data_IF_624813319242
#
_entry.id   IF_624813319242
#
_cell.length_a   1.000
_cell.length_b   1.000
_cell.length_c   1.000
_cell.angle_alpha   90.00
_cell.angle_beta   90.00
_cell.angle_gamma   90.00
#
_symmetry.space_group_name_H-M   'P 1'
#
loop_
_entity.id
_entity.type
_entity.pdbx_description
1 polymer ?
#
# COMPACT_ATOMS: atom_id res chain seq x y z
N UNK A 1 1.31 -28.66 9.39
CA UNK A 1 1.05 -27.31 8.76
C UNK A 1 0.87 -26.54 10.15
N UNK A 2 -0.36 -27.23 11.17
CA UNK A 2 0.35 -26.18 12.55
C UNK A 2 1.00 -25.74 13.21
N UNK A 3 2.41 -26.13 13.42
CA UNK A 3 3.53 -25.70 13.50
C UNK A 3 3.83 -24.24 13.04
N UNK A 4 3.98 -24.73 11.82
CA UNK A 4 4.48 -23.27 10.80
C UNK A 4 4.02 -21.80 11.21
N UNK A 5 2.52 -21.67 11.13
CA UNK A 5 1.44 -21.14 11.49
C UNK A 5 1.65 -20.26 13.22
N UNK A 6 2.00 -21.34 13.97
CA UNK A 6 2.47 -21.34 15.27
C UNK A 6 3.97 -20.26 15.14
N UNK A 7 4.91 -20.67 14.41
CA UNK A 7 5.97 -20.28 14.87
C UNK A 7 6.23 -18.81 14.42
N UNK A 8 5.30 -18.59 12.92
CA UNK A 8 4.75 -17.00 12.67
C UNK A 8 4.20 -16.47 13.59
N UNK A 9 2.70 -16.54 13.85
CA UNK A 9 2.34 -15.93 14.63
C UNK A 9 3.10 -15.73 16.31
N UNK A 10 4.00 -16.71 16.60
CA UNK A 10 4.93 -16.16 17.76
C UNK A 10 5.92 -15.43 17.33
N UNK A 11 6.31 -14.80 15.62
CA UNK A 11 7.28 -13.91 15.33
C UNK A 11 6.32 -12.59 15.30
N UNK A 12 5.51 -12.40 15.03
CA UNK A 12 4.81 -11.35 14.86
C UNK A 12 4.50 -11.01 16.03
N UNK A 13 4.20 -11.77 17.15
CA UNK A 13 3.83 -11.36 18.45
C UNK A 13 5.33 -10.47 19.04
N UNK A 14 6.81 -11.01 18.65
CA UNK A 14 7.90 -10.97 18.94
C UNK A 14 8.17 -9.41 18.35
N UNK A 15 7.62 -9.13 17.06
CA UNK A 15 8.11 -8.09 16.45
C UNK A 15 7.02 -7.17 17.00
N UNK A 16 6.07 -7.57 17.12
CA UNK A 16 4.72 -6.25 17.71
C UNK A 16 5.43 -6.06 19.40
N UNK A 17 5.73 -7.00 20.41
CA UNK A 17 6.09 -6.30 21.51
C UNK A 17 7.97 -5.95 21.60
N UNK A 18 8.50 -6.16 20.78
CA UNK A 18 9.49 -5.65 20.42
C UNK A 18 9.46 -4.11 19.96
N UNK A 19 8.30 -3.78 19.09
CA UNK A 19 7.98 -2.14 18.86
C UNK A 19 7.01 -1.48 19.74
N UNK A 20 6.98 -2.04 21.25
CA UNK A 20 6.62 -1.59 21.99
C UNK A 20 7.38 -0.88 23.48
N UNK A 21 9.13 -1.74 22.89
CA UNK A 21 10.00 -1.22 24.04
C UNK A 21 10.58 0.76 23.82
N UNK A 22 10.52 1.37 24.75
CA UNK A 22 11.22 2.76 24.42
C UNK A 22 12.27 3.00 23.77
N UNK A 23 11.95 3.86 23.00
CA UNK A 23 13.13 4.10 21.91
C UNK A 23 12.66 3.54 20.98
N UNK A 24 11.71 2.71 20.33
CA UNK A 24 11.26 1.74 19.53
C UNK A 24 9.77 2.35 18.51
N UNK A 25 10.41 1.96 16.71
CA UNK A 25 9.26 2.60 16.44
C UNK A 25 8.60 0.61 15.95
N UNK A 26 7.67 0.93 16.65
CA UNK A 26 6.11 0.01 16.02
C UNK A 26 5.77 0.15 14.91
N UNK A 27 5.95 1.60 14.05
CA UNK A 27 5.39 1.69 12.94
C UNK A 27 6.17 1.95 11.70
N UNK A 28 7.89 1.47 12.08
CA UNK A 28 9.24 1.26 11.24
C UNK A 28 8.54 0.25 9.75
N UNK A 29 8.64 0.66 8.62
CA UNK A 29 8.00 -0.20 7.61
C UNK A 29 9.09 -1.33 7.57
N UNK A 30 9.88 -2.14 7.62
CA UNK A 30 10.18 -2.84 8.07
C UNK A 30 9.84 -4.02 9.44
N UNK A 31 9.23 -3.50 10.30
CA UNK A 31 8.26 -4.12 11.36
C UNK A 31 6.74 -4.72 11.18
N UNK A 32 6.26 -2.99 10.95
CA UNK A 32 4.99 -3.25 10.35
C UNK A 32 4.91 -4.26 9.03
N UNK A 33 5.91 -4.56 7.91
CA UNK A 33 6.01 -5.36 6.96
C UNK A 33 5.57 -6.49 7.24
N UNK A 34 6.80 -6.93 8.49
CA UNK A 34 7.32 -8.51 9.22
C UNK A 34 5.98 -8.46 9.87
N UNK A 35 5.28 -7.89 10.45
CA UNK A 35 4.28 -8.33 11.22
C UNK A 35 3.05 -8.70 10.60
N UNK A 36 2.65 -7.91 9.48
CA UNK A 36 1.67 -8.19 8.61
C UNK A 36 1.82 -9.72 7.57
N UNK A 37 3.27 -9.47 7.11
CA UNK A 37 3.60 -10.82 6.23
C UNK A 37 3.43 -12.03 6.92
N UNK A 38 3.62 -12.04 8.21
CA UNK A 38 4.00 -13.54 9.48
C UNK A 38 2.80 -13.57 9.98
N UNK A 39 1.61 -12.62 10.08
CA UNK A 39 0.34 -13.01 10.00
C UNK A 39 -0.43 -13.28 9.01
N UNK A 40 -0.22 -12.89 7.81
CA UNK A 40 -1.10 -13.24 6.63
C UNK A 40 -0.78 -14.62 6.14
N UNK A 41 0.50 -15.14 6.56
CA UNK A 41 1.30 -16.41 5.46
C UNK A 41 0.62 -17.62 6.62
N UNK A 42 1.00 -16.56 8.55
CA UNK A 42 0.05 -17.82 9.63
C UNK A 42 -1.14 -18.07 9.48
N UNK A 43 -2.03 -17.40 9.11
CA UNK A 43 -3.40 -17.45 9.05
C UNK A 43 -3.76 -18.52 7.21
N UNK A 44 -3.29 -18.35 5.94
CA UNK A 44 -3.15 -18.74 5.26
C UNK A 44 -2.78 -20.37 5.12
N UNK A 45 -2.02 -20.63 6.14
CA UNK A 45 -1.48 -21.92 6.36
C UNK A 45 -2.02 -22.36 6.95
N UNK A 46 -3.29 -22.13 8.32
CA UNK A 46 -4.38 -22.26 9.24
C UNK A 46 -5.51 -23.19 8.52
N UNK A 47 -5.48 -22.79 7.12
CA UNK A 47 -6.81 -23.35 6.20
C UNK A 47 -8.33 -23.24 6.76
N UNK A 48 -8.75 -22.11 7.58
CA UNK A 48 -9.49 -21.82 8.39
C UNK A 48 -10.97 -22.14 7.28
N UNK A 49 -10.62 -21.90 5.86
CA UNK A 49 -12.20 -22.37 4.95
C UNK A 49 -11.55 -23.45 4.44
N UNK A 50 -12.91 -24.53 3.87
CA UNK A 50 -12.89 -25.03 2.79
C UNK A 50 -12.16 -25.14 1.70
N UNK A 51 -12.97 -23.77 0.53
CA UNK A 51 -12.07 -23.03 -0.04
C UNK A 51 -10.46 -22.72 -0.17
N UNK A 52 -9.91 -22.98 0.48
CA UNK A 52 -8.14 -23.16 0.69
C UNK A 52 -7.64 -24.12 0.31
N UNK A 53 -6.87 -23.88 -1.06
CA UNK A 53 -6.11 -24.47 -1.65
C UNK A 53 -4.55 -24.72 -1.29
N UNK A 54 -3.91 -25.86 -1.50
CA UNK A 54 -2.74 -25.68 -1.31
C UNK A 54 -2.10 -24.80 -2.27
N UNK A 55 -0.79 -23.70 -1.66
CA UNK A 55 -0.45 -23.34 -2.71
C UNK A 55 0.78 -23.95 -3.77
N UNK A 56 0.66 -23.59 -4.62
CA UNK A 56 1.92 -24.33 -5.50
C UNK A 56 3.09 -24.14 -5.05
N UNK A 57 4.22 -24.62 -5.53
CA UNK A 57 5.68 -24.10 -5.25
C UNK A 57 5.73 -23.13 -5.74
N UNK A 58 5.49 -22.61 -6.89
CA UNK A 58 5.66 -21.47 -8.05
C UNK A 58 4.91 -20.08 -6.86
N UNK A 59 3.59 -20.42 -6.21
CA UNK A 59 3.45 -19.19 -5.75
C UNK A 59 4.36 -18.95 -4.59
N UNK A 60 4.67 -20.04 -3.84
CA UNK A 60 5.61 -19.91 -2.62
C UNK A 60 6.64 -19.16 -2.88
N UNK A 61 7.49 -19.26 -4.09
CA UNK A 61 8.80 -18.34 -4.59
C UNK A 61 8.59 -17.30 -4.94
N UNK A 62 6.85 -16.94 -5.57
CA UNK A 62 6.46 -15.96 -6.41
C UNK A 62 6.48 -15.07 -4.62
N UNK A 63 5.54 -15.51 -3.52
CA UNK A 63 5.69 -14.90 -2.48
C UNK A 63 6.85 -14.06 -1.74
N UNK A 64 7.94 -15.17 -1.79
CA UNK A 64 9.15 -15.46 -0.89
C UNK A 64 9.69 -14.17 -1.36
N UNK A 65 10.13 -14.15 -2.92
CA UNK A 65 10.94 -12.93 -4.02
C UNK A 65 10.41 -11.45 -3.46
N UNK A 66 9.58 -11.57 -3.32
CA UNK A 66 8.59 -10.38 -2.85
C UNK A 66 8.81 -9.65 -1.14
N UNK A 67 8.96 -10.81 -0.40
CA UNK A 67 9.22 -10.43 1.45
C UNK A 67 10.98 -10.26 1.15
N UNK A 68 11.62 -10.67 -0.07
CA UNK A 68 13.23 -10.88 0.10
C UNK A 68 13.36 -9.47 -0.24
N UNK A 69 12.86 -9.14 -1.54
CA UNK A 69 12.80 -7.89 -2.11
C UNK A 69 12.85 -6.64 -1.14
N UNK A 70 12.24 -6.71 -0.28
CA UNK A 70 11.46 -5.68 0.39
C UNK A 70 12.88 -5.66 1.85
N UNK A 71 12.82 -6.52 2.32
CA UNK A 71 13.65 -6.89 3.33
C UNK A 71 15.15 -6.11 2.75
N UNK A 72 15.66 -6.76 1.54
CA UNK A 72 16.86 -6.44 0.54
C UNK A 72 16.88 -4.72 1.20
N UNK A 73 15.57 -4.48 0.28
CA UNK A 73 15.73 -3.09 0.18
C UNK A 73 15.94 -1.81 1.98
N UNK A 74 15.42 -2.59 2.79
CA UNK A 74 14.88 -1.91 4.24
C UNK A 74 16.89 -2.05 4.67
N UNK A 75 17.61 -3.48 4.60
CA UNK A 75 18.89 -3.36 4.56
C UNK A 75 19.97 -2.51 3.97
N UNK A 76 19.56 -2.58 3.35
CA UNK A 76 20.00 -1.27 1.95
C UNK A 76 20.08 -0.19 2.56
N UNK A 77 19.24 0.65 2.63
CA UNK A 77 18.72 1.87 3.53
C UNK A 77 19.59 1.97 4.56
N UNK A 78 19.39 0.88 5.72
CA UNK A 78 20.57 0.56 6.82
C UNK A 78 21.54 0.78 6.48
N UNK A 79 22.53 0.16 5.69
CA UNK A 79 23.76 0.06 5.53
C UNK A 79 24.16 1.25 4.83
N UNK A 80 23.41 2.00 4.18
CA UNK A 80 23.66 3.37 3.47
C UNK A 80 24.01 4.05 4.59
N UNK A 81 23.10 4.30 6.05
CA UNK A 81 22.73 4.99 6.74
C UNK A 81 23.72 4.96 7.65
N UNK A 82 24.28 3.91 8.31
CA UNK A 82 25.00 2.77 9.14
C UNK A 82 25.39 4.05 9.78
N UNK A 83 26.04 4.94 9.79
CA UNK A 83 27.42 6.19 10.10
C UNK A 83 26.08 7.11 10.66
N UNK A 84 25.06 7.33 10.05
CA UNK A 84 24.23 8.60 10.58
C UNK A 84 23.22 8.65 11.39
N UNK A 85 23.23 9.62 12.37
CA UNK A 85 22.11 9.38 13.73
C UNK A 85 20.32 9.25 13.20
N UNK A 86 20.68 8.39 14.07
CA UNK A 86 18.94 8.25 13.73
C UNK A 86 17.85 9.22 14.49
N UNK A 87 17.54 9.76 13.30
CA UNK A 87 16.53 11.21 13.36
C UNK A 87 15.40 10.47 14.29
N UNK A 88 14.80 11.13 15.77
CA UNK A 88 13.53 10.54 16.14
C UNK A 88 12.33 11.37 14.73
N UNK A 89 11.20 10.53 15.64
CA UNK A 89 9.80 10.76 14.43
C UNK A 89 9.53 12.18 15.03
N UNK A 90 9.57 12.95 15.47
CA UNK A 90 9.84 14.37 15.67
C UNK A 90 10.73 15.27 14.50
N UNK A 91 12.00 14.76 14.54
CA UNK A 91 13.29 15.27 13.91
C UNK A 91 12.97 14.83 12.49
N UNK A 92 12.20 13.79 12.14
CA UNK A 92 11.81 13.33 10.66
C UNK A 92 10.74 14.44 10.27
N UNK A 93 9.65 14.47 11.08
CA UNK A 93 8.46 15.81 10.95
C UNK A 93 9.23 17.21 10.69
N UNK A 94 9.76 17.49 11.25
CA UNK A 94 10.34 18.63 11.07
C UNK A 94 11.00 19.06 9.79
N UNK A 95 12.12 17.85 9.17
CA UNK A 95 12.70 17.90 8.14
C UNK A 95 11.93 18.16 7.26
N UNK A 96 10.65 16.96 7.11
CA UNK A 96 9.46 16.59 6.05
C UNK A 96 8.96 18.55 6.20
N UNK A 97 8.75 19.07 6.88
CA UNK A 97 7.99 20.39 6.88
C UNK A 97 9.09 21.82 6.32
N UNK A 98 9.99 21.30 6.67
CA UNK A 98 11.32 22.28 6.54
C UNK A 98 11.60 22.28 5.06
N UNK A 99 11.46 21.33 4.32
CA UNK A 99 11.83 21.13 2.79
C UNK A 99 10.48 21.55 1.93
N UNK A 100 10.61 22.33 1.06
CA UNK A 100 10.17 23.56 0.39
C UNK A 100 9.97 22.39 -1.27
N UNK A 101 8.95 21.44 -1.06
CA UNK A 101 8.18 21.08 -1.96
C UNK A 101 7.51 21.57 -2.98
N UNK A 102 7.37 21.47 -4.05
CA UNK A 102 6.72 22.22 -4.83
C UNK A 102 4.79 21.57 -5.29
N UNK A 103 4.32 21.60 -4.29
CA UNK A 103 2.40 20.81 -3.18
C UNK A 103 2.01 21.53 -5.53
N UNK A 104 2.43 22.47 -6.17
CA UNK A 104 1.41 23.00 -7.35
C UNK A 104 1.82 21.74 -8.54
N UNK A 105 3.10 21.19 -8.92
CA UNK A 105 3.51 20.58 -9.64
C UNK A 105 2.84 19.08 -9.34
N UNK A 106 3.04 18.46 -8.03
CA UNK A 106 2.13 17.77 -7.40
C UNK A 106 0.40 17.54 -7.89
N UNK A 107 -0.37 18.29 -7.77
CA UNK A 107 -1.30 18.82 -8.00
C UNK A 107 -1.52 18.29 -9.31
N UNK A 108 -0.86 18.99 -10.36
CA UNK A 108 -1.24 19.10 -11.91
C UNK A 108 -0.70 17.47 -12.33
N UNK A 109 0.51 17.08 -11.82
CA UNK A 109 0.68 15.64 -12.72
C UNK A 109 -0.14 14.90 -12.02
N UNK A 110 -0.80 15.13 -10.54
CA UNK A 110 -1.95 13.76 -10.12
C UNK A 110 -3.41 13.99 -10.57
N UNK A 111 -3.74 15.21 -11.30
CA UNK A 111 -4.62 15.24 -12.02
C UNK A 111 -4.67 15.24 -13.73
N UNK A 112 -3.35 15.14 -14.11
CA UNK A 112 -3.21 14.43 -15.49
C UNK A 112 -3.09 13.05 -15.22
N UNK A 113 -2.42 12.22 -14.58
CA UNK A 113 -2.55 11.26 -14.19
C UNK A 113 -3.61 10.12 -13.92
N UNK A 114 -4.74 11.22 -13.19
CA UNK A 114 -6.31 10.87 -13.35
C UNK A 114 -6.61 10.86 -14.81
N UNK A 115 -7.07 11.75 -15.60
CA UNK A 115 -7.50 12.20 -16.45
C UNK A 115 -7.20 10.70 -17.50
N UNK A 116 -5.55 10.16 -17.44
CA UNK A 116 -5.05 9.43 -18.28
C UNK A 116 -6.02 8.38 -17.93
N UNK A 117 -6.05 7.84 -16.39
CA UNK A 117 -6.27 7.02 -15.86
C UNK A 117 -8.06 6.57 -16.15
N UNK A 118 -8.91 7.79 -16.14
CA UNK A 118 -10.05 7.38 -16.02
C UNK A 118 -10.85 7.03 -17.76
N UNK A 119 -10.09 7.96 -18.32
CA UNK A 119 -10.07 7.99 -20.02
C UNK A 119 -9.89 6.49 -20.25
N UNK A 120 -8.91 5.82 -19.31
CA UNK A 120 -8.49 4.42 -19.83
C UNK A 120 -9.53 3.46 -19.54
N UNK A 121 -9.91 3.67 -17.89
CA UNK A 121 -11.04 3.06 -17.22
C UNK A 121 -12.15 2.50 -18.17
N UNK A 122 -12.84 3.84 -18.65
CA UNK A 122 -13.95 4.18 -19.81
C UNK A 122 -13.88 3.35 -21.16
N UNK A 123 -12.55 3.24 -21.22
CA UNK A 123 -12.14 2.76 -22.60
C UNK A 123 -12.31 1.13 -22.37
N UNK A 124 -11.67 0.94 -21.62
CA UNK A 124 -11.71 -0.93 -20.81
C UNK A 124 -13.16 -1.14 -20.67
N UNK A 125 -13.81 -0.43 -19.99
CA UNK A 125 -15.37 -0.97 -19.75
C UNK A 125 -16.13 -1.28 -21.09
N UNK A 126 -16.26 -0.08 -21.60
CA UNK A 126 -16.69 -0.24 -23.22
C UNK A 126 -15.95 -1.38 -24.18
N UNK A 127 -15.02 -1.46 -24.13
CA UNK A 127 -14.56 -2.77 -25.07
C UNK A 127 -14.48 -4.25 -24.54
N UNK A 128 -14.47 -4.02 -22.95
CA UNK A 128 -14.94 -5.72 -22.52
C UNK A 128 -16.21 -5.53 -22.65
N UNK A 129 -17.06 -4.43 -22.33
CA UNK A 129 -18.44 -4.66 -22.14
C UNK A 129 -18.94 -5.18 -20.58
N UNK A 130 -18.11 -5.29 -19.96
CA UNK A 130 -18.48 -5.42 -18.12
C UNK A 130 -18.19 -5.25 -17.65
N UNK A 131 -18.27 -5.11 -16.58
CA UNK A 131 -17.66 -5.06 -15.22
C UNK A 131 -17.04 -6.28 -14.60
N UNK A 132 -15.65 -6.93 -13.69
CA UNK A 132 -15.58 -8.04 -13.69
C UNK A 132 -16.61 -7.96 -11.70
N UNK A 133 -16.41 -7.23 -11.48
CA UNK A 133 -18.21 -7.12 -10.00
C UNK A 133 -19.64 -7.96 -10.33
N UNK A 134 -19.94 -7.04 -11.69
CA UNK A 134 -20.78 -7.96 -12.06
C UNK A 134 -21.38 -9.20 -12.54
N UNK A 135 -20.41 -9.52 -13.31
CA UNK A 135 -19.77 -10.71 -13.85
C UNK A 135 -20.42 -12.26 -12.88
N UNK A 136 -21.02 -13.32 -13.60
CA UNK A 136 -21.55 -14.37 -13.38
C UNK A 136 -20.60 -15.25 -12.45
N UNK A 137 -19.01 -14.93 -13.46
CA UNK A 137 -18.09 -15.71 -12.78
C UNK A 137 -17.04 -14.55 -12.16
N UNK A 138 -16.60 -14.04 -11.26
CA UNK A 138 -16.01 -13.24 -10.98
C UNK A 138 -14.97 -13.19 -10.60
N UNK A 139 -14.08 -14.45 -10.36
CA UNK A 139 -12.83 -14.87 -10.42
C UNK A 139 -12.32 -15.04 -11.73
N UNK A 140 -12.88 -15.52 -12.58
CA UNK A 140 -12.16 -15.54 -14.31
C UNK A 140 -12.27 -14.25 -14.59
N UNK A 141 -13.51 -13.59 -14.89
CA UNK A 141 -14.07 -11.97 -15.41
C UNK A 141 -12.91 -11.22 -14.78
N UNK A 142 -12.12 -11.12 -13.45
CA UNK A 142 -11.32 -10.72 -12.53
C UNK A 142 -9.63 -10.43 -13.46
N UNK A 143 -9.20 -12.24 -13.99
CA UNK A 143 -7.93 -12.41 -14.62
C UNK A 143 -8.26 -12.28 -15.81
N UNK A 144 -9.11 -12.18 -16.61
CA UNK A 144 -9.47 -12.01 -18.17
C UNK A 144 -9.79 -10.42 -18.39
N UNK A 145 -10.13 -9.70 -17.60
CA UNK A 145 -10.32 -8.09 -17.67
C UNK A 145 -8.68 -7.11 -17.59
N UNK A 146 -9.15 -6.64 -18.61
CA UNK A 146 -8.33 -5.75 -18.78
C UNK A 146 -7.47 -5.53 -20.22
N UNK A 147 -7.47 -4.60 -21.28
CA UNK A 147 -7.26 -4.24 -22.60
C UNK A 147 -5.35 -4.14 -22.35
N UNK A 148 -5.07 -4.79 -23.36
CA UNK A 148 -3.48 -4.85 -23.36
C UNK A 148 -2.97 -3.21 -23.87
N UNK A 149 -1.95 -2.36 -23.27
CA UNK A 149 -2.09 -1.46 -23.16
C UNK A 149 -2.66 -0.42 -22.42
N UNK A 150 -4.05 -0.38 -22.27
CA UNK A 150 -4.99 0.45 -21.62
C UNK A 150 -4.24 0.07 -20.25
N UNK A 151 -4.60 -1.24 -19.96
CA UNK A 151 -4.56 -2.04 -18.43
C UNK A 151 -3.35 -1.40 -18.00
N UNK A 152 -2.01 -0.92 -18.23
CA UNK A 152 -1.43 -0.64 -17.53
C UNK A 152 -1.35 0.76 -17.23
N UNK A 153 -1.83 1.77 -17.24
CA UNK A 153 -2.59 3.19 -17.19
C UNK A 153 -3.70 2.79 -15.88
N UNK A 154 -4.64 1.95 -16.26
CA UNK A 154 -5.50 1.41 -15.36
C UNK A 154 -4.73 1.06 -13.60
N UNK A 155 -4.06 0.44 -14.01
CA UNK A 155 -2.65 0.29 -12.79
C UNK A 155 -2.32 0.78 -12.05
N UNK A 156 -2.14 2.45 -12.25
CA UNK A 156 -1.82 3.63 -11.65
C UNK A 156 -2.34 3.71 -11.02
N UNK A 157 -3.56 2.99 -10.60
CA UNK A 157 -4.83 3.52 -9.56
C UNK A 157 -4.18 3.92 -7.90
N UNK A 158 -2.66 2.67 -7.59
CA UNK A 158 -2.54 2.99 -6.24
C UNK A 158 -1.51 4.07 -6.15
N UNK A 159 -0.71 4.50 -7.17
CA UNK A 159 -0.04 5.71 -7.48
C UNK A 159 -1.18 6.68 -7.55
N UNK A 160 -1.94 7.11 -7.82
CA UNK A 160 -3.14 7.62 -7.40
C UNK A 160 -3.85 7.90 -6.57
N UNK A 161 -4.30 6.95 -5.53
CA UNK A 161 -4.16 7.43 -3.89
C UNK A 161 -2.92 7.64 -3.65
N UNK A 162 -1.72 7.22 -3.11
CA UNK A 162 -0.82 7.46 -2.88
C UNK A 162 -0.31 9.09 -2.53
N UNK A 163 0.00 9.65 -4.56
CA UNK A 163 0.10 11.03 -4.56
C UNK A 163 -1.38 11.83 -4.05
N UNK A 164 -2.40 11.64 -4.35
CA UNK A 164 -3.26 12.28 -3.68
C UNK A 164 -3.75 12.42 -2.29
N UNK A 165 -3.46 11.27 -1.56
CA UNK A 165 -3.58 11.36 0.07
C UNK A 165 -2.28 12.20 0.45
N UNK A 166 -0.59 12.32 -0.08
CA UNK A 166 0.66 12.85 0.14
C UNK A 166 -0.10 14.30 0.31
N UNK A 167 -1.20 14.74 -0.87
CA UNK A 167 -1.30 16.27 -1.32
C UNK A 167 -2.13 16.22 -0.09
N UNK A 168 -3.42 15.75 0.19
CA UNK A 168 -4.00 16.21 1.36
C UNK A 168 -3.51 16.54 2.95
N UNK A 169 -2.19 15.70 2.99
CA UNK A 169 -1.77 15.38 4.39
C UNK A 169 -0.53 16.32 4.30
N UNK A 170 0.38 17.25 3.37
CA UNK A 170 1.39 17.55 3.36
C UNK A 170 0.92 19.05 2.74
N UNK A 171 0.17 19.53 1.75
CA UNK A 171 0.11 20.30 0.75
C UNK A 171 -0.45 21.64 1.75
N UNK A 172 -0.02 23.04 2.16
CA UNK A 172 -0.94 24.23 2.41
C UNK A 172 -2.65 24.19 2.25
N UNK A 173 -2.83 25.14 3.26
CA UNK A 173 -4.50 25.23 3.01
C UNK A 173 -4.90 25.34 1.86
N UNK A 174 -5.15 24.77 0.99
CA UNK A 174 -5.88 25.35 -0.74
C UNK A 174 -7.60 23.99 -0.05
N UNK A 175 -8.14 24.80 -0.15
CA UNK A 175 -9.79 24.01 0.41
C UNK A 175 -10.04 23.51 -1.04
N UNK A 176 -9.93 24.24 -2.30
CA UNK A 176 -10.85 23.49 -3.81
C UNK A 176 -9.91 22.73 -4.49
N UNK A 177 -8.43 22.68 -4.02
CA UNK A 177 -7.44 21.39 -4.31
C UNK A 177 -7.87 20.37 -3.76
N UNK A 178 -7.84 20.41 -2.19
CA UNK A 178 -8.22 19.28 -1.11
C UNK A 178 -9.13 18.54 -1.59
N UNK A 179 -10.21 19.63 -2.06
CA UNK A 179 -11.64 18.87 -2.68
C UNK A 179 -11.73 18.03 -4.03
N UNK A 180 -10.86 18.28 -5.00
CA UNK A 180 -10.19 17.60 -5.99
C UNK A 180 -9.78 16.46 -5.72
N UNK A 181 -9.14 16.70 -5.19
CA UNK A 181 -7.74 15.20 -4.26
C UNK A 181 -8.83 14.23 -3.35
N UNK A 182 -9.56 14.80 -3.02
CA UNK A 182 -10.39 14.16 -2.59
C UNK A 182 -11.83 13.43 -3.11
N UNK A 183 -11.99 14.14 -4.33
CA UNK A 183 -12.43 13.33 -5.68
C UNK A 183 -12.08 11.99 -5.91
N UNK A 184 -10.73 12.56 -6.07
CA UNK A 184 -10.27 11.57 -7.17
C UNK A 184 -9.81 10.35 -6.45
N UNK A 185 -9.71 10.38 -5.07
CA UNK A 185 -9.60 9.47 -4.33
C UNK A 185 -10.87 8.66 -4.42
N UNK A 186 -11.71 9.30 -4.28
CA UNK A 186 -13.19 8.46 -4.60
C UNK A 186 -13.40 7.89 -5.37
N UNK A 187 -13.23 8.46 -6.50
CA UNK A 187 -13.37 8.03 -7.68
C UNK A 187 -12.50 6.25 -8.14
N UNK A 188 -11.35 6.85 -7.87
CA UNK A 188 -10.27 5.63 -7.79
C UNK A 188 -10.59 4.75 -7.03
N UNK A 189 -10.87 4.79 -5.80
CA UNK A 189 -11.44 3.50 -4.85
C UNK A 189 -12.59 2.61 -5.13
N UNK A 190 -13.98 3.91 -5.79
CA UNK A 190 -15.13 2.93 -6.39
C UNK A 190 -14.14 2.08 -7.44
N UNK A 191 -13.90 2.50 -8.37
CA UNK A 191 -13.38 2.04 -9.89
C UNK A 191 -12.76 0.90 -9.20
N UNK A 192 -11.95 0.66 -8.21
CA UNK A 192 -10.81 -0.32 -7.86
C UNK A 192 -11.63 -1.27 -6.96
N UNK A 193 -12.89 -0.64 -6.46
CA UNK A 193 -13.98 -2.13 -5.84
C UNK A 193 -14.16 -2.75 -6.93
N UNK A 194 -15.07 -2.21 -8.24
CA UNK A 194 -15.25 -2.57 -9.61
C UNK A 194 -14.17 -3.79 -10.05
N UNK A 195 -13.21 -3.72 -9.79
CA UNK A 195 -12.10 -4.42 -10.86
C UNK A 195 -11.72 -5.65 -9.97
N UNK A 196 -12.04 -5.28 -8.20
CA UNK A 196 -11.48 -6.19 -7.63
C UNK A 196 -10.14 -6.81 -7.39
N UNK A 197 -9.55 -5.65 -7.41
CA UNK A 197 -7.98 -5.57 -7.43
C UNK A 197 -7.47 -5.71 -5.77
N UNK A 198 -8.09 -6.76 -4.83
CA UNK A 198 -7.82 -6.63 -3.30
C UNK A 198 -6.51 -6.26 -3.03
N UNK A 199 -5.52 -6.93 -3.45
CA UNK A 199 -3.97 -6.77 -3.59
C UNK A 199 -3.49 -5.45 -3.02
N UNK A 200 -3.79 -4.79 -3.60
CA UNK A 200 -3.40 -3.18 -4.38
C UNK A 200 -3.57 -2.17 -3.17
N UNK A 201 -4.91 -2.53 -2.62
CA UNK A 201 -5.53 -2.00 -1.45
C UNK A 201 -4.60 -1.93 -0.20
N UNK A 202 -4.30 -3.29 0.42
CA UNK A 202 -3.14 -3.44 1.55
C UNK A 202 -2.06 -2.59 1.04
N UNK A 203 -1.10 -2.24 -0.07
CA UNK A 203 -0.38 -1.75 -0.02
C UNK A 203 -0.14 -0.32 0.00
N UNK A 204 -1.40 -0.05 -0.64
CA UNK A 204 -1.80 1.53 -0.58
C UNK A 204 -2.10 1.91 1.15
N UNK A 205 -2.96 1.03 1.68
CA UNK A 205 -3.08 0.66 3.59
C UNK A 205 -1.77 1.08 4.18
N UNK A 206 -1.00 -0.04 3.80
CA UNK A 206 0.53 0.51 4.71
C UNK A 206 1.28 1.72 4.14
N UNK A 207 1.30 2.35 2.86
CA UNK A 207 2.62 3.77 2.70
C UNK A 207 1.83 4.55 3.23
N UNK A 208 0.18 4.36 3.20
CA UNK A 208 -0.64 5.63 3.56
C UNK A 208 -0.29 5.79 5.06
N UNK A 209 -0.66 4.96 6.07
CA UNK A 209 -0.32 4.44 7.53
C UNK A 209 1.29 5.22 7.84
N UNK A 210 2.04 4.64 6.78
CA UNK A 210 3.84 5.17 7.10
C UNK A 210 3.38 6.57 7.50
N UNK A 211 3.45 7.36 5.92
CA UNK A 211 3.39 8.47 5.61
C UNK A 211 2.47 9.44 6.85
N UNK A 212 1.34 9.15 7.27
CA UNK A 212 0.46 9.32 8.36
C UNK A 212 1.01 9.55 9.52
N UNK A 213 2.16 8.92 9.77
CA UNK A 213 2.57 8.56 10.92
C UNK A 213 3.89 9.42 11.06
N UNK A 214 4.81 9.47 9.98
CA UNK A 214 5.96 10.20 9.71
C UNK A 214 5.57 12.05 9.27
N UNK A 215 4.13 12.03 9.00
CA UNK A 215 4.15 13.60 8.78
C UNK A 215 3.29 13.72 9.46
N UNK A 216 2.61 13.31 10.29
CA UNK A 216 1.19 14.10 10.95
C UNK A 216 1.83 13.79 12.96
N UNK A 217 1.32 14.56 13.57
CA UNK A 217 1.25 14.38 14.73
C UNK A 217 0.07 13.94 15.56
N UNK A 218 -0.93 13.33 14.25
CA UNK A 218 -2.51 13.14 14.80
C UNK A 218 -2.38 11.52 15.29
N UNK A 219 -1.20 10.50 15.04
CA UNK A 219 -1.07 9.55 15.46
C UNK A 219 0.31 9.45 16.17
N UNK A 220 0.18 9.66 17.24
CA UNK A 220 1.14 9.70 18.69
C UNK A 220 0.96 8.43 19.65
N UNK A 221 1.59 7.64 19.35
CA UNK A 221 1.58 6.41 20.11
C UNK A 221 2.82 7.12 21.16
N UNK A 222 1.90 7.97 21.94
CA UNK A 222 3.03 8.26 23.30
C UNK A 222 3.89 6.77 23.66
N UNK A 223 5.28 6.83 23.10
CA UNK A 223 6.56 5.65 23.94
C UNK A 223 7.87 6.63 24.04
#
# INVERSE_FOLDING_TARGET
MNLISFILFLTALFLFASGLRKNSDLFSPARFFGIVWTVSIGLANLKLSGFQHEWSLFSWIALLVGIFSFLLGTFTVYVINLNNPLLSVKAIRQNIRAHPFNYNNLFWITVVIFIAYIVCYIAEVIIEGYLPLFSPRIEKARIEFGVFGLHLIVNAMVTLLILSIIYIILAPKSVTKKIIMSFIIILTTISFFFLLQRYSFFLVSVIVLGIFYYSTNKVNLKN
#
